data_IF_689327038199
#
_entry.id   IF_689327038199
#
_cell.length_a   1.000
_cell.length_b   1.000
_cell.length_c   1.000
_cell.angle_alpha   90.00
_cell.angle_beta   90.00
_cell.angle_gamma   90.00
#
_symmetry.space_group_name_H-M   'P 1'
#
loop_
_entity.id
_entity.type
_entity.pdbx_description
1 polymer ?
#
# COMPACT_ATOMS: atom_id res chain seq x y z
N UNK A 1 -10.09 2.67 -24.06
CA UNK A 1 -11.86 2.51 -23.61
C UNK A 1 -12.55 3.79 -24.67
N UNK A 2 -13.00 2.66 -25.53
CA UNK A 2 -13.89 3.85 -26.69
C UNK A 2 -14.79 4.84 -26.18
N UNK A 3 -15.39 5.47 -26.98
CA UNK A 3 -16.22 6.96 -26.76
C UNK A 3 -17.40 6.19 -25.81
N UNK A 4 -18.25 5.48 -26.20
CA UNK A 4 -19.04 5.11 -25.21
C UNK A 4 -19.03 4.13 -23.97
N UNK A 5 -17.76 4.44 -23.49
CA UNK A 5 -17.38 3.65 -22.19
C UNK A 5 -17.15 2.19 -21.92
N UNK A 6 -17.00 1.67 -23.26
CA UNK A 6 -16.90 0.12 -23.81
C UNK A 6 -15.74 -0.37 -23.89
N UNK A 7 -14.93 -1.43 -23.63
CA UNK A 7 -13.69 -2.07 -23.71
C UNK A 7 -13.18 -2.03 -24.91
N UNK A 8 -12.25 -0.88 -25.12
CA UNK A 8 -11.61 -1.15 -26.21
C UNK A 8 -10.65 -2.18 -26.59
N UNK A 9 -9.38 -1.99 -27.68
CA UNK A 9 -8.69 -3.64 -28.18
C UNK A 9 -7.78 -3.48 -26.29
N UNK A 10 -7.23 -4.87 -26.13
CA UNK A 10 -6.36 -4.64 -24.90
C UNK A 10 -4.54 -3.76 -25.11
N UNK A 11 -4.61 -2.81 -24.42
CA UNK A 11 -2.90 -2.40 -24.34
C UNK A 11 -2.20 -3.63 -24.08
N UNK A 12 -0.94 -3.28 -24.84
CA UNK A 12 0.48 -4.29 -24.63
C UNK A 12 1.20 -3.90 -23.07
N UNK A 13 0.22 -3.82 -22.10
CA UNK A 13 0.73 -3.80 -20.89
C UNK A 13 0.25 -4.50 -19.70
N UNK A 14 1.43 -5.44 -19.16
CA UNK A 14 0.61 -6.44 -18.31
C UNK A 14 2.30 -6.48 -17.45
N UNK A 15 1.78 -7.46 -15.58
CA UNK A 15 2.72 -8.00 -15.05
C UNK A 15 3.76 -8.98 -15.57
N UNK A 16 4.82 -8.91 -15.21
CA UNK A 16 5.94 -9.87 -15.88
C UNK A 16 6.33 -10.83 -14.46
N UNK A 17 6.47 -10.07 -13.60
CA UNK A 17 6.45 -11.05 -12.49
C UNK A 17 5.90 -10.00 -11.27
N UNK A 18 5.78 -10.79 -9.98
CA UNK A 18 5.17 -10.53 -8.93
C UNK A 18 5.95 -10.74 -7.59
N UNK A 19 6.66 -9.75 -6.96
CA UNK A 19 7.48 -9.65 -5.67
C UNK A 19 6.97 -10.51 -4.32
N UNK A 20 7.53 -11.61 -4.13
CA UNK A 20 7.24 -12.30 -2.86
C UNK A 20 8.14 -10.66 -1.37
N UNK A 21 6.99 -10.27 -1.36
CA UNK A 21 7.04 -9.62 0.02
C UNK A 21 7.02 -10.06 1.43
N UNK A 22 7.34 -9.19 2.41
CA UNK A 22 7.44 -9.95 3.56
C UNK A 22 6.23 -9.90 4.26
N UNK A 23 4.86 -8.90 3.95
CA UNK A 23 3.90 -8.46 4.21
C UNK A 23 3.37 -8.09 3.29
N UNK A 24 2.02 -7.55 3.64
CA UNK A 24 1.13 -6.95 2.32
C UNK A 24 0.88 -7.68 1.29
N UNK A 25 0.71 -8.98 1.92
CA UNK A 25 0.86 -9.98 0.12
C UNK A 25 -0.52 -9.79 -0.19
N UNK A 26 -1.57 -9.26 -0.25
CA UNK A 26 -2.80 -9.06 -1.04
C UNK A 26 -2.65 -7.75 -2.02
N UNK A 27 -1.54 -6.92 -1.52
CA UNK A 27 -1.36 -6.27 -2.40
C UNK A 27 0.38 -5.78 -3.29
N UNK A 28 -0.36 -6.85 -4.29
CA UNK A 28 0.91 -6.82 -5.46
C UNK A 28 1.81 -6.15 -6.34
N UNK A 29 3.35 -5.73 -5.81
CA UNK A 29 3.98 -5.67 -6.32
C UNK A 29 4.49 -6.30 -7.55
N UNK A 30 4.63 -5.43 -8.41
CA UNK A 30 4.40 -6.25 -9.68
C UNK A 30 5.33 -5.26 -10.67
N UNK A 31 6.70 -6.39 -11.75
CA UNK A 31 7.40 -5.47 -12.81
C UNK A 31 6.31 -5.51 -13.34
N UNK A 32 6.40 -4.40 -14.12
CA UNK A 32 5.26 -3.84 -15.25
C UNK A 32 5.95 -3.66 -16.82
N UNK A 33 5.64 -4.68 -17.44
CA UNK A 33 5.73 -4.82 -18.89
C UNK A 33 5.23 -3.92 -19.66
N UNK A 34 5.57 -3.06 -20.97
CA UNK A 34 5.07 -2.22 -21.82
C UNK A 34 5.73 -2.70 -23.26
N UNK A 35 5.00 -3.60 -23.71
CA UNK A 35 6.04 -4.05 -25.44
C UNK A 35 4.70 -3.29 -26.48
N UNK A 36 4.90 -1.83 -26.41
CA UNK A 36 4.68 -1.51 -27.88
C UNK A 36 3.05 -0.90 -27.11
N UNK A 37 3.41 -0.61 -25.72
CA UNK A 37 1.99 -0.12 -25.54
C UNK A 37 1.34 1.04 -25.22
N UNK A 38 0.29 1.81 -25.89
CA UNK A 38 -0.14 2.98 -25.99
C UNK A 38 0.09 3.50 -24.47
N UNK A 39 0.27 5.11 -24.46
CA UNK A 39 0.02 6.00 -23.47
C UNK A 39 -0.26 7.63 -23.72
N UNK A 40 -0.65 8.08 -22.67
CA UNK A 40 -0.85 9.50 -22.91
C UNK A 40 -0.12 10.57 -21.69
N UNK A 41 0.39 11.36 -22.26
CA UNK A 41 0.84 11.97 -21.11
C UNK A 41 0.05 12.55 -20.16
N UNK A 42 0.23 12.74 -18.94
CA UNK A 42 -0.39 13.23 -17.57
C UNK A 42 0.03 14.39 -16.95
N UNK A 43 0.14 15.39 -16.74
CA UNK A 43 0.61 16.49 -16.45
C UNK A 43 2.00 17.11 -17.45
N UNK A 44 3.34 17.56 -17.07
CA UNK A 44 4.16 17.92 -17.84
C UNK A 44 5.48 17.22 -17.54
N UNK A 45 5.98 16.95 -19.28
CA UNK A 45 7.30 16.63 -19.20
C UNK A 45 8.31 16.32 -18.67
N UNK A 46 9.20 15.01 -17.95
CA UNK A 46 9.82 15.53 -17.21
C UNK A 46 9.71 15.91 -15.48
N UNK A 47 8.20 15.97 -15.37
CA UNK A 47 7.86 16.48 -13.72
C UNK A 47 7.25 15.26 -12.85
N UNK A 48 7.36 13.96 -14.34
CA UNK A 48 6.81 12.67 -13.03
C UNK A 48 7.14 12.29 -11.70
N UNK A 49 8.53 12.31 -11.44
CA UNK A 49 8.87 12.05 -9.96
C UNK A 49 8.82 13.66 -9.37
N UNK A 50 8.42 14.77 -9.43
CA UNK A 50 8.00 15.78 -8.55
C UNK A 50 6.27 15.43 -8.17
N UNK A 51 5.56 14.80 -9.61
CA UNK A 51 4.28 14.50 -8.89
C UNK A 51 3.74 13.69 -8.12
N UNK A 52 4.58 12.67 -8.16
CA UNK A 52 4.82 10.91 -7.71
C UNK A 52 4.95 11.31 -5.94
N UNK A 53 5.58 12.76 -5.91
CA UNK A 53 5.86 13.24 -4.47
C UNK A 53 4.73 13.71 -3.47
N UNK A 54 3.38 14.11 -4.54
CA UNK A 54 2.61 14.59 -3.82
C UNK A 54 1.66 13.39 -2.82
N UNK A 55 1.73 12.13 -3.99
CA UNK A 55 1.43 11.11 -3.59
C UNK A 55 2.23 10.25 -2.37
N UNK A 56 3.62 10.58 -2.50
CA UNK A 56 4.45 9.40 -1.11
C UNK A 56 4.12 10.89 0.45
N UNK A 57 3.78 11.71 0.10
CA UNK A 57 3.37 12.79 1.04
C UNK A 57 2.26 11.80 1.89
N UNK A 58 1.13 11.77 1.05
CA UNK A 58 0.14 11.03 2.25
C UNK A 58 0.28 9.67 2.05
N UNK A 59 1.27 9.04 1.54
CA UNK A 59 1.61 7.19 2.07
C UNK A 59 2.14 7.38 3.14
N UNK A 60 2.96 8.59 3.22
CA UNK A 60 4.28 8.54 4.65
C UNK A 60 3.51 8.69 5.54
N UNK A 61 2.61 9.50 5.95
CA UNK A 61 1.34 9.77 7.13
C UNK A 61 0.21 8.61 7.16
N UNK A 62 -0.10 8.04 5.94
CA UNK A 62 -1.36 6.83 6.45
C UNK A 62 -0.15 6.18 7.13
N UNK A 63 0.92 5.51 6.57
CA UNK A 63 1.71 4.62 7.41
C UNK A 63 1.87 4.85 8.51
N UNK A 64 2.40 6.36 9.05
CA UNK A 64 1.98 6.95 10.44
C UNK A 64 0.98 6.47 11.47
N UNK A 65 -0.06 6.42 10.39
CA UNK A 65 -1.60 6.47 10.88
C UNK A 65 -1.77 4.89 11.29
N UNK A 66 -1.06 4.37 10.48
CA UNK A 66 -0.95 2.38 10.24
C UNK A 66 -0.34 1.87 11.55
N UNK A 67 1.10 2.68 12.02
CA UNK A 67 1.73 2.73 13.11
C UNK A 67 1.12 2.58 14.32
N UNK A 68 0.14 3.68 14.58
CA UNK A 68 -0.64 4.24 15.74
C UNK A 68 -1.71 2.89 15.58
N UNK A 69 -2.00 2.87 14.89
CA UNK A 69 -3.51 1.88 15.25
C UNK A 69 -3.00 0.52 15.45
N UNK A 70 -2.07 -0.21 14.93
CA UNK A 70 -1.33 -1.51 15.45
C UNK A 70 -0.55 -1.50 16.54
N UNK A 71 -0.09 -0.36 16.80
CA UNK A 71 0.45 -0.01 18.39
C UNK A 71 -0.57 0.16 19.49
N UNK A 72 -2.17 0.91 19.39
CA UNK A 72 -3.44 0.78 19.75
C UNK A 72 -3.94 -0.69 20.12
N UNK A 73 -3.89 -1.23 18.98
CA UNK A 73 -4.45 -2.79 19.07
C UNK A 73 -3.52 -3.61 19.89
N UNK A 74 -1.95 -3.26 19.95
CA UNK A 74 -1.07 -4.44 20.62
C UNK A 74 -1.25 -3.80 22.31
N UNK A 75 -1.62 -2.68 22.71
CA UNK A 75 -1.82 -2.28 23.92
C UNK A 75 -2.92 -2.59 24.52
N UNK A 76 -4.06 -2.45 23.75
CA UNK A 76 -4.81 -2.97 24.42
C UNK A 76 -5.25 -3.98 24.62
N UNK A 77 -4.81 -5.12 23.54
CA UNK A 77 -4.92 -6.52 24.07
C UNK A 77 -3.66 -7.07 25.43
N UNK A 78 -2.74 -6.17 25.16
CA UNK A 78 -1.56 -6.99 26.29
C UNK A 78 -2.71 -6.13 27.56
N UNK A 79 -3.18 -4.92 27.86
CA UNK A 79 -3.78 -4.22 29.03
C UNK A 79 -5.18 -5.19 29.55
N UNK A 80 -5.77 -6.08 28.75
CA UNK A 80 -6.61 -6.88 29.56
C UNK A 80 -6.55 -8.46 29.32
N UNK A 81 -5.04 -8.44 28.63
CA UNK A 81 -4.42 -9.95 29.73
C UNK A 81 -3.73 -9.96 30.29
N UNK A 82 -3.23 -8.33 30.99
CA UNK A 82 -2.76 -8.20 32.22
C UNK A 82 -3.87 -8.48 33.10
N UNK A 83 -4.77 -7.74 32.85
CA UNK A 83 -5.82 -7.38 33.79
C UNK A 83 -6.56 -9.06 34.38
N UNK A 84 -6.37 -9.82 32.70
CA UNK A 84 -7.10 -11.13 33.17
C UNK A 84 -6.00 -12.66 33.42
N UNK A 85 -5.17 -12.22 33.41
CA UNK A 85 -3.95 -13.13 34.11
C UNK A 85 -3.59 -12.99 35.34
N UNK A 86 -4.03 -13.29 36.16
CA UNK A 86 -3.83 -13.79 37.59
C UNK A 86 -2.66 -14.78 37.71
N UNK A 87 -1.30 -13.85 38.47
CA UNK A 87 -0.23 -14.51 38.21
C UNK A 87 1.15 -13.65 39.16
N UNK A 88 1.95 -14.15 39.90
CA UNK A 88 3.01 -13.52 40.80
C UNK A 88 1.77 -13.00 41.70
N UNK A 89 3.27 -12.24 42.59
CA UNK A 89 2.50 -11.55 44.14
C UNK A 89 2.53 -10.22 43.91
N UNK A 90 1.57 -9.53 44.28
CA UNK A 90 1.57 -7.97 44.35
C UNK A 90 3.29 -7.52 45.13
N UNK A 91 3.66 -6.40 44.21
CA UNK A 91 4.79 -5.91 45.21
C UNK A 91 3.88 -4.91 45.64
N UNK A 92 3.56 -5.58 47.37
CA UNK A 92 3.49 -4.99 48.45
C UNK A 92 4.54 -4.35 49.07
#
# INVERSE_FOLDING_TARGET
MNADGSLGERNAAGPGSIEHKMGIKASATCVMNFDGAKGFLVGKENEGLAAMFVMMNYERLSMGIQGLGASEFAYQNAAQYATDRLQGRSAS
#
